data_IF_798298271387
#
_entry.id   IF_798298271387
#
_cell.length_a   1.000
_cell.length_b   1.000
_cell.length_c   1.000
_cell.angle_alpha   90.00
_cell.angle_beta   90.00
_cell.angle_gamma   90.00
#
_symmetry.space_group_name_H-M   'P 1'
#
loop_
_entity.id
_entity.type
_entity.pdbx_description
1 polymer ?
#
# COMPACT_ATOMS: atom_id res chain seq x y z
N UNK A 1 27.67 -29.23 -4.95
CA UNK A 1 27.83 -27.19 -4.92
C UNK A 1 26.96 -26.41 -4.65
N UNK A 2 26.76 -25.76 -3.67
CA UNK A 2 25.54 -24.82 -3.30
C UNK A 2 25.00 -23.71 -4.07
N UNK A 3 24.40 -23.54 -4.69
CA UNK A 3 24.21 -21.82 -5.36
C UNK A 3 23.43 -21.25 -4.13
N UNK A 4 24.25 -20.80 -3.57
CA UNK A 4 23.62 -19.02 -2.77
C UNK A 4 22.74 -18.39 -3.76
N UNK A 5 21.57 -18.33 -3.60
CA UNK A 5 20.84 -17.39 -4.72
C UNK A 5 20.54 -15.74 -3.60
N UNK A 6 21.78 -15.26 -3.98
CA UNK A 6 21.94 -13.41 -3.22
C UNK A 6 20.41 -13.04 -4.14
N UNK A 7 19.06 -12.61 -3.41
CA UNK A 7 18.59 -11.60 -3.30
C UNK A 7 18.97 -10.13 -3.45
N UNK A 8 19.17 -9.36 -4.25
CA UNK A 8 18.92 -7.94 -3.70
C UNK A 8 17.84 -7.26 -3.33
N UNK A 9 17.87 -7.04 -1.88
CA UNK A 9 17.02 -5.92 -1.00
C UNK A 9 16.99 -4.77 -1.72
N UNK A 10 16.16 -4.16 -2.82
CA UNK A 10 16.65 -2.91 -2.61
C UNK A 10 15.42 -2.13 -1.66
N UNK A 11 16.57 -1.40 -1.30
CA UNK A 11 15.76 -0.45 -0.08
C UNK A 11 15.82 1.33 -1.14
N UNK A 12 14.09 1.40 -1.15
CA UNK A 12 13.84 2.55 -1.38
C UNK A 12 14.05 3.55 -0.12
N UNK A 13 14.86 3.84 -0.06
CA UNK A 13 14.48 5.20 0.88
C UNK A 13 14.85 6.73 -0.45
N UNK A 14 13.71 6.99 -0.68
CA UNK A 14 13.53 8.22 -1.43
C UNK A 14 12.39 9.01 -0.62
N UNK A 15 13.26 10.00 0.34
CA UNK A 15 12.73 10.93 1.40
C UNK A 15 12.66 12.12 0.56
N UNK A 16 11.44 12.76 -0.09
CA UNK A 16 11.45 14.10 -0.63
C UNK A 16 11.71 14.58 0.79
N UNK A 17 12.55 15.94 0.51
CA UNK A 17 12.94 16.83 1.50
C UNK A 17 12.30 17.71 0.91
N UNK A 18 10.67 17.15 1.22
CA UNK A 18 9.86 18.94 1.40
C UNK A 18 10.59 19.97 2.41
N UNK A 19 11.24 20.80 2.30
CA UNK A 19 11.25 21.96 3.40
C UNK A 19 9.77 22.37 4.07
N UNK A 20 9.28 21.71 5.04
CA UNK A 20 8.04 21.71 5.99
C UNK A 20 8.91 23.24 6.71
N UNK A 21 8.04 24.06 6.97
CA UNK A 21 8.19 25.16 7.71
C UNK A 21 7.72 24.77 9.02
N UNK A 22 9.24 25.12 9.95
CA UNK A 22 9.18 24.65 11.51
C UNK A 22 8.32 24.91 12.41
N UNK A 23 7.05 26.20 11.53
CA UNK A 23 6.51 26.76 12.70
C UNK A 23 4.65 25.87 12.57
N UNK A 24 4.48 25.19 11.70
CA UNK A 24 2.96 24.84 11.85
C UNK A 24 3.16 22.95 12.52
N UNK A 25 2.44 23.16 13.46
CA UNK A 25 1.71 22.03 14.21
C UNK A 25 1.62 20.66 13.08
N UNK A 26 2.38 19.77 12.55
CA UNK A 26 1.78 18.84 11.07
C UNK A 26 0.59 18.55 11.56
N UNK A 27 -0.50 18.86 10.33
CA UNK A 27 -1.65 18.20 10.83
C UNK A 27 -2.18 17.33 11.39
N UNK A 28 -2.86 17.21 12.55
CA UNK A 28 -2.91 15.53 13.01
C UNK A 28 -4.07 15.21 12.49
N UNK A 29 -3.86 14.41 11.38
CA UNK A 29 -4.87 13.72 10.86
C UNK A 29 -5.32 12.47 12.05
N UNK A 30 -6.33 13.15 12.15
CA UNK A 30 -7.17 12.18 13.60
C UNK A 30 -7.25 10.67 13.07
N UNK A 31 -6.56 9.86 13.67
CA UNK A 31 -6.37 8.46 13.36
C UNK A 31 -7.99 7.78 12.82
N UNK A 32 -8.65 8.41 13.85
CA UNK A 32 -10.17 7.63 13.66
C UNK A 32 -10.53 8.27 12.67
N UNK A 33 -10.64 9.11 11.93
CA UNK A 33 -10.84 9.93 10.66
C UNK A 33 -10.32 8.89 9.16
N UNK A 34 -9.24 8.72 9.84
CA UNK A 34 -8.00 8.45 8.59
C UNK A 34 -8.76 6.52 8.68
N UNK A 35 -8.93 5.75 9.40
CA UNK A 35 -9.30 4.61 9.47
C UNK A 35 -10.96 4.33 9.20
N UNK A 36 -11.60 5.32 9.56
CA UNK A 36 -13.06 5.50 8.74
C UNK A 36 -13.14 6.19 7.29
N UNK A 37 -12.15 6.81 6.94
CA UNK A 37 -12.02 6.42 5.52
C UNK A 37 -11.67 5.67 5.09
N UNK A 38 -10.33 4.91 5.28
CA UNK A 38 -9.61 3.41 4.79
C UNK A 38 -11.17 2.56 4.83
N UNK A 39 -12.29 2.70 6.07
CA UNK A 39 -12.82 1.32 5.70
C UNK A 39 -14.39 1.72 4.90
N UNK A 40 -14.12 2.98 3.81
CA UNK A 40 -15.62 3.56 3.60
C UNK A 40 -15.04 3.05 1.94
N UNK A 41 -16.29 1.90 1.87
CA UNK A 41 -16.29 1.13 0.40
C UNK A 41 -16.36 2.25 -0.54
N UNK A 42 -16.63 3.27 -0.60
CA UNK A 42 -16.50 4.04 -1.92
C UNK A 42 -14.98 4.84 -2.16
N UNK A 43 -14.30 5.19 -0.86
CA UNK A 43 -12.77 5.38 -0.68
C UNK A 43 -12.30 4.17 -1.55
N UNK A 44 -12.41 3.02 -0.77
CA UNK A 44 -11.96 1.70 -1.03
C UNK A 44 -12.19 1.25 -2.57
N UNK A 45 -13.09 1.61 -3.55
CA UNK A 45 -13.23 1.34 -5.08
C UNK A 45 -12.28 2.52 -5.56
N UNK A 46 -12.38 3.53 -5.11
CA UNK A 46 -11.84 4.63 -5.72
C UNK A 46 -10.28 4.09 -5.83
N UNK A 47 -9.70 4.41 -4.89
CA UNK A 47 -8.01 3.75 -4.62
C UNK A 47 -7.89 2.62 -5.54
N UNK A 48 -8.93 1.62 -5.52
CA UNK A 48 -8.92 0.42 -6.79
C UNK A 48 -8.90 0.66 -7.89
N UNK A 49 -9.64 1.76 -8.42
CA UNK A 49 -9.82 2.33 -9.97
C UNK A 49 -8.67 2.75 -9.96
N UNK A 50 -8.08 3.85 -9.12
CA UNK A 50 -6.65 4.23 -9.28
C UNK A 50 -5.79 3.70 -9.84
N UNK A 51 -5.80 2.45 -8.87
CA UNK A 51 -4.22 1.36 -8.98
C UNK A 51 -4.58 0.65 -10.36
N UNK A 52 -6.23 0.37 -10.76
CA UNK A 52 -6.22 -0.32 -12.16
C UNK A 52 -5.80 1.10 -13.17
N UNK A 53 -6.27 2.05 -13.22
CA UNK A 53 -5.70 3.30 -14.49
C UNK A 53 -3.80 3.46 -14.14
N UNK A 54 -3.49 3.71 -13.20
CA UNK A 54 -2.01 3.02 -12.98
C UNK A 54 -1.80 2.09 -13.84
N UNK A 55 -1.85 0.60 -13.69
CA UNK A 55 -2.07 -0.26 -14.27
C UNK A 55 -1.90 -0.17 -16.10
N UNK A 56 -3.27 0.08 -15.99
CA UNK A 56 -3.15 0.31 -17.42
C UNK A 56 -2.53 1.23 -18.23
N UNK A 57 -2.33 2.29 -17.58
CA UNK A 57 -1.28 3.69 -18.23
C UNK A 57 0.30 2.48 -18.23
N UNK A 58 0.74 1.86 -17.72
CA UNK A 58 2.32 1.28 -17.34
C UNK A 58 2.35 0.23 -18.38
N UNK A 59 0.97 -0.78 -18.27
CA UNK A 59 0.96 -2.27 -19.44
C UNK A 59 0.84 -1.61 -20.92
N UNK A 60 -0.06 -0.22 -21.27
CA UNK A 60 0.44 0.14 -22.47
C UNK A 60 1.82 0.98 -22.52
N UNK A 61 2.99 0.43 -21.61
CA UNK A 61 3.90 0.55 -22.19
C UNK A 61 5.07 -0.02 -23.19
N UNK A 62 5.36 0.33 -24.30
CA UNK A 62 5.71 -0.36 -25.31
C UNK A 62 7.09 -1.05 -25.08
N UNK A 63 7.52 -2.26 -25.07
CA UNK A 63 8.76 -2.48 -25.37
C UNK A 63 9.47 -3.37 -26.27
N UNK A 64 8.73 -3.16 -27.53
CA UNK A 64 9.44 -3.49 -29.06
C UNK A 64 11.11 -2.55 -29.07
N UNK A 65 11.38 -1.52 -28.72
CA UNK A 65 12.44 -0.84 -28.59
C UNK A 65 13.69 -1.59 -27.92
N UNK A 66 12.99 -2.93 -26.80
CA UNK A 66 14.32 -3.48 -26.05
C UNK A 66 14.52 -5.01 -26.94
N UNK A 67 13.51 -5.32 -27.83
CA UNK A 67 14.05 -6.48 -28.96
C UNK A 67 15.15 -6.37 -29.95
N UNK A 68 15.28 -5.00 -29.90
CA UNK A 68 16.24 -4.55 -30.80
C UNK A 68 17.97 -4.56 -30.17
N UNK A 69 17.71 -4.60 -28.93
CA UNK A 69 18.77 -4.66 -28.15
C UNK A 69 18.92 -6.09 -27.38
N UNK A 70 17.69 -6.81 -27.40
CA UNK A 70 17.89 -8.43 -26.79
C UNK A 70 17.34 -9.62 -27.67
N UNK A 71 17.45 -9.47 -29.19
CA UNK A 71 17.20 -10.32 -30.36
C UNK A 71 16.94 -11.86 -30.04
N UNK A 72 17.26 -12.63 -29.38
CA UNK A 72 16.99 -13.88 -28.54
C UNK A 72 15.89 -14.13 -27.76
N UNK A 73 15.12 -12.41 -27.40
CA UNK A 73 13.92 -12.31 -26.64
C UNK A 73 12.71 -12.48 -27.30
N UNK A 74 11.30 -13.04 -26.46
CA UNK A 74 10.43 -13.36 -27.23
C UNK A 74 9.58 -12.45 -27.61
N UNK A 75 10.31 -10.77 -27.19
CA UNK A 75 9.90 -9.72 -27.46
C UNK A 75 9.70 -9.28 -29.27
N UNK A 76 8.32 -8.90 -29.36
CA UNK A 76 8.26 -8.47 -31.05
C UNK A 76 8.58 -6.62 -30.90
N UNK A 77 8.60 -6.40 -32.00
CA UNK A 77 8.66 -4.53 -31.96
C UNK A 77 7.18 -3.87 -31.89
N UNK A 78 6.47 -4.65 -31.62
CA UNK A 78 5.34 -3.93 -31.22
C UNK A 78 4.54 -4.06 -30.02
N UNK A 79 4.92 -4.89 -29.20
CA UNK A 79 4.78 -5.44 -27.94
C UNK A 79 4.76 -4.56 -26.98
N UNK A 80 3.58 -4.48 -26.33
CA UNK A 80 3.49 -3.44 -25.37
C UNK A 80 3.68 -4.54 -23.82
N UNK A 81 3.67 -4.10 -22.75
CA UNK A 81 4.08 -5.11 -21.40
C UNK A 81 2.49 -5.72 -21.00
N UNK A 82 1.62 -4.87 -21.29
CA UNK A 82 -0.20 -5.79 -21.39
C UNK A 82 -0.04 -7.24 -22.75
N UNK A 83 0.58 -6.95 -23.72
CA UNK A 83 0.61 -7.75 -24.55
C UNK A 83 1.28 -9.31 -24.46
N UNK A 84 2.87 -8.43 -23.63
CA UNK A 84 3.44 -9.65 -22.38
C UNK A 84 2.64 -10.34 -21.78
N UNK A 85 2.24 -9.52 -20.61
CA UNK A 85 1.65 -9.93 -19.83
C UNK A 85 0.25 -11.32 -19.80
N UNK A 86 -0.97 -10.83 -20.67
CA UNK A 86 -1.76 -11.31 -21.18
C UNK A 86 -1.15 -12.93 -22.07
N UNK A 87 -0.23 -12.88 -22.88
CA UNK A 87 0.21 -14.29 -23.56
C UNK A 87 0.78 -15.22 -22.43
N UNK A 88 1.49 -14.44 -21.02
CA UNK A 88 2.06 -15.55 -19.95
C UNK A 88 0.70 -15.73 -18.85
N UNK A 89 -0.68 -15.03 -19.18
CA UNK A 89 -1.57 -15.12 -17.96
C UNK A 89 -2.79 -14.21 -18.83
N UNK A 90 -3.75 -14.88 -19.27
CA UNK A 90 -4.38 -13.74 -19.86
C UNK A 90 -5.70 -13.29 -18.97
N UNK A 91 -5.33 -13.77 -17.64
CA UNK A 91 -6.57 -13.58 -16.53
C UNK A 91 -6.04 -12.24 -15.71
N UNK A 92 -4.72 -12.03 -15.89
CA UNK A 92 -3.66 -11.27 -14.85
C UNK A 92 -4.42 -9.85 -14.81
N UNK A 93 -5.25 -9.36 -15.46
CA UNK A 93 -5.80 -8.12 -15.29
C UNK A 93 -6.90 -8.27 -13.90
N UNK A 94 -7.22 -9.34 -14.09
CA UNK A 94 -8.55 -9.68 -12.90
C UNK A 94 -7.46 -10.05 -11.72
N UNK A 95 -6.57 -10.69 -11.97
CA UNK A 95 -5.69 -11.03 -10.56
C UNK A 95 -4.98 -9.76 -9.97
N UNK A 96 -4.76 -9.03 -10.67
CA UNK A 96 -4.46 -7.75 -10.06
C UNK A 96 -5.42 -6.54 -9.43
N UNK A 97 -6.91 -6.86 -10.68
CA UNK A 97 -8.17 -6.09 -9.67
C UNK A 97 -8.30 -6.93 -8.46
N UNK A 98 -8.20 -8.28 -8.07
CA UNK A 98 -8.73 -9.07 -7.34
C UNK A 98 -7.45 -8.53 -6.10
N UNK A 99 -6.55 -8.55 -6.35
CA UNK A 99 -5.26 -8.10 -5.15
C UNK A 99 -4.96 -7.45 -4.75
N UNK A 100 -5.56 -5.83 -5.49
CA UNK A 100 -5.76 -4.81 -5.48
C UNK A 100 -6.64 -4.82 -4.08
N UNK A 101 -7.82 -5.30 -4.48
CA UNK A 101 -8.99 -4.94 -3.58
C UNK A 101 -8.96 -5.69 -2.10
N UNK A 102 -8.55 -6.86 -2.17
CA UNK A 102 -8.00 -7.24 -1.09
C UNK A 102 -6.96 -6.55 -0.27
N UNK A 103 -6.01 -6.16 -0.54
CA UNK A 103 -5.19 -5.43 0.03
C UNK A 103 -5.56 -4.36 0.51
N UNK A 104 -6.39 -3.29 -0.51
CA UNK A 104 -7.47 -2.15 0.52
C UNK A 104 -8.05 -2.53 1.21
N UNK A 105 -8.79 -3.79 1.50
CA UNK A 105 -9.64 -4.21 2.19
C UNK A 105 -9.11 -4.25 3.38
N UNK A 106 -7.86 -5.14 3.20
CA UNK A 106 -7.15 -4.80 4.46
C UNK A 106 -6.29 -4.35 5.17
N UNK A 107 -5.82 -3.46 4.43
CA UNK A 107 -5.44 -2.17 4.93
C UNK A 107 -6.75 -1.22 6.09
N UNK A 108 -7.27 -1.17 5.68
CA UNK A 108 -8.64 -0.27 6.67
C UNK A 108 -8.88 -1.40 7.63
N UNK A 109 -9.11 -2.47 7.59
CA UNK A 109 -9.21 -3.65 8.39
C UNK A 109 -8.16 -3.18 9.89
N UNK A 110 -7.20 -3.22 9.41
CA UNK A 110 -5.61 -2.91 10.26
C UNK A 110 -5.78 -2.04 10.73
N UNK A 111 -6.10 -0.43 9.67
CA UNK A 111 -6.31 0.72 10.45
C UNK A 111 -7.33 0.73 11.60
N UNK A 112 -8.26 0.14 11.38
CA UNK A 112 -9.27 -0.05 12.64
C UNK A 112 -9.11 -1.10 13.82
N UNK A 113 -8.22 -1.69 13.45
CA UNK A 113 -8.40 -2.56 14.60
C UNK A 113 -6.89 -2.17 15.71
N UNK A 114 -6.00 -0.61 14.72
CA UNK A 114 -5.23 -0.15 15.18
C UNK A 114 -5.97 1.40 16.22
N UNK A 115 -6.84 1.92 15.69
CA UNK A 115 -7.54 2.79 16.59
C UNK A 115 -8.05 1.83 17.34
N UNK A 116 -9.12 0.86 17.38
CA UNK A 116 -10.11 -0.46 18.79
C UNK A 116 -8.72 -0.15 19.54
N UNK A 117 -7.25 -0.85 19.14
CA UNK A 117 -6.71 -0.98 20.42
C UNK A 117 -6.15 -0.06 21.00
N UNK A 118 -5.72 1.05 20.42
CA UNK A 118 -5.59 2.51 20.78
C UNK A 118 -6.63 3.18 22.09
N UNK A 119 -7.85 2.96 21.68
CA UNK A 119 -8.69 2.94 22.80
C UNK A 119 -9.53 2.25 23.58
N UNK A 120 -8.63 0.82 23.26
CA UNK A 120 -8.30 -0.10 24.84
C UNK A 120 -7.54 0.72 25.51
N UNK A 121 -6.54 0.81 25.21
CA UNK A 121 -4.98 0.90 25.96
C UNK A 121 -5.49 2.22 26.75
N UNK A 122 -6.26 3.47 26.34
CA UNK A 122 -6.32 4.48 26.85
C UNK A 122 -7.53 3.91 27.96
N UNK A 123 -8.62 3.30 27.92
CA UNK A 123 -9.55 2.99 28.40
C UNK A 123 -8.61 1.97 29.96
N UNK A 124 -8.01 1.54 29.44
CA UNK A 124 -7.08 0.43 30.75
C UNK A 124 -6.41 1.20 31.22
N UNK A 125 -5.35 2.33 30.86
CA UNK A 125 -4.80 3.69 31.71
C UNK A 125 -5.87 4.21 32.79
N UNK A 126 -6.80 4.73 31.79
CA UNK A 126 -7.65 5.39 33.00
C UNK A 126 -8.47 4.47 33.97
N UNK A 127 -8.63 3.07 33.68
CA UNK A 127 -8.86 2.42 35.05
C UNK A 127 -8.01 2.28 36.27
N UNK A 128 -6.23 1.93 35.76
CA UNK A 128 -5.57 1.78 36.43
C UNK A 128 -5.12 3.28 37.45
N UNK A 129 -5.01 4.10 36.58
CA UNK A 129 -5.12 5.26 37.00
C UNK A 129 -6.34 5.50 38.56
N UNK A 130 -7.38 5.50 38.28
CA UNK A 130 -8.95 5.24 39.13
C UNK A 130 -8.24 4.49 40.46
N UNK A 131 -8.16 3.01 39.93
CA UNK A 131 -7.14 2.23 41.52
C UNK A 131 -6.00 2.79 42.16
N UNK A 132 -5.19 3.27 41.58
CA UNK A 132 -4.34 4.22 42.32
C UNK A 132 -4.74 5.38 42.76
N UNK A 133 -5.40 6.23 42.34
CA UNK A 133 -6.07 7.35 42.83
C UNK A 133 -7.04 6.65 44.32
N UNK A 134 -7.74 5.74 44.02
CA UNK A 134 -8.64 5.14 45.42
C UNK A 134 -7.66 4.93 46.43
N UNK A 135 -6.23 4.17 46.43
CA UNK A 135 -5.15 3.73 46.68
C UNK A 135 -4.57 4.84 48.29
N UNK A 136 -4.82 5.88 47.84
CA UNK A 136 -3.62 6.83 48.99
C UNK A 136 -5.31 8.25 49.81
N UNK A 137 -5.78 7.14 51.03
CA UNK A 137 -6.78 8.00 51.57
C UNK A 137 -5.52 8.53 52.78
N UNK A 138 -4.96 9.97 52.70
CA UNK A 138 -4.50 10.88 53.07
C UNK A 138 -4.97 10.68 55.01
#
# INVERSE_FOLDING_TARGET
>A
MRNYMLLPVLAFAATPAIAQDRDAPPPQMDARAAANALNNPMVQNGVVGLIDALTDAVMETRVGPVAAIAPDSSIRPNDTLDSMAARRNPDYRNEIHRNAKQTVVAAGRTAGAAVAMSDELKATTERIRRVLGTTNPN
#
